data_IF_082143977531
#
_entry.id   IF_082143977531
#
_cell.length_a   1.000
_cell.length_b   1.000
_cell.length_c   1.000
_cell.angle_alpha   90.00
_cell.angle_beta   90.00
_cell.angle_gamma   90.00
#
_symmetry.space_group_name_H-M   'P 1'
#
loop_
_entity.id
_entity.type
_entity.pdbx_description
1 polymer ?
#
# COMPACT_ATOMS: atom_id res chain seq x y z
N UNK A 1 4.65 1.29 10.05
CA UNK A 1 3.40 1.34 10.55
C UNK A 1 2.46 0.28 10.67
N UNK A 2 1.81 -0.38 9.55
CA UNK A 2 1.45 -1.50 9.42
C UNK A 2 2.49 -3.13 9.20
N UNK A 3 3.48 -3.21 9.80
CA UNK A 3 4.33 -3.93 9.84
C UNK A 3 4.27 -5.20 8.56
N UNK A 4 4.22 -4.80 7.19
CA UNK A 4 4.16 -5.44 5.95
C UNK A 4 5.42 -5.07 5.40
N UNK A 5 5.36 -5.73 4.18
CA UNK A 5 6.09 -5.95 3.15
C UNK A 5 5.69 -4.53 2.31
N UNK A 6 6.66 -3.90 1.67
CA UNK A 6 5.93 -2.81 0.58
C UNK A 6 7.03 -3.52 -0.46
N UNK A 7 6.10 -3.45 -2.23
CA UNK A 7 6.90 -3.56 -3.27
C UNK A 7 6.65 -2.76 -4.23
N UNK A 8 8.09 -2.01 -4.46
CA UNK A 8 7.93 -1.16 -5.69
C UNK A 8 7.48 -1.65 -7.35
N UNK A 9 7.24 -1.47 -7.99
CA UNK A 9 7.04 -1.85 -9.31
C UNK A 9 7.54 -1.28 -10.10
N UNK A 10 8.64 -1.84 -10.80
CA UNK A 10 9.40 -0.72 -11.88
C UNK A 10 9.32 -1.75 -12.85
N UNK A 11 10.08 -1.12 -14.43
CA UNK A 11 9.50 -1.90 -15.56
C UNK A 11 11.16 -2.08 -16.10
N UNK A 12 11.35 -3.06 -16.89
CA UNK A 12 12.62 -2.50 -18.09
C UNK A 12 13.23 -1.09 -18.62
N UNK A 13 11.93 -0.51 -18.63
CA UNK A 13 12.62 0.77 -19.56
C UNK A 13 13.00 1.86 -18.83
N UNK A 14 12.94 2.10 -17.24
CA UNK A 14 12.92 2.47 -16.42
C UNK A 14 14.67 2.16 -15.70
N UNK A 15 14.48 1.26 -16.10
CA UNK A 15 16.31 0.04 -16.21
C UNK A 15 17.14 0.83 -17.11
N UNK A 16 16.65 0.96 -18.61
CA UNK A 16 17.30 1.18 -19.48
C UNK A 16 17.20 3.06 -19.91
N UNK A 17 16.53 3.60 -19.97
CA UNK A 17 16.29 4.69 -19.72
C UNK A 17 17.33 6.02 -19.02
N UNK A 18 17.38 6.93 -19.90
CA UNK A 18 18.12 7.96 -18.97
C UNK A 18 17.33 9.07 -18.84
N UNK A 19 17.03 9.76 -17.75
CA UNK A 19 16.10 11.14 -17.60
C UNK A 19 16.72 11.57 -16.58
N UNK A 20 16.60 13.35 -16.66
CA UNK A 20 16.79 14.18 -15.30
C UNK A 20 15.81 14.08 -14.10
N UNK A 21 16.95 13.37 -13.24
CA UNK A 21 16.07 13.38 -12.02
C UNK A 21 16.58 14.42 -10.78
N UNK A 22 15.85 14.81 -10.21
CA UNK A 22 16.02 16.15 -9.04
C UNK A 22 16.58 15.05 -7.62
N UNK A 23 17.26 15.12 -7.48
CA UNK A 23 17.86 14.57 -6.06
C UNK A 23 16.96 15.33 -4.80
N UNK A 24 15.96 14.25 -4.43
CA UNK A 24 15.44 15.27 -3.05
C UNK A 24 16.04 15.44 -1.57
N UNK A 25 15.72 16.70 -1.08
CA UNK A 25 17.01 16.72 0.33
C UNK A 25 15.92 16.02 0.92
N UNK A 26 17.00 14.96 1.58
CA UNK A 26 16.06 14.11 2.80
C UNK A 26 15.52 14.39 4.01
N UNK A 27 16.05 15.85 3.94
CA UNK A 27 15.21 16.83 5.39
C UNK A 27 14.06 16.85 4.98
N UNK A 28 13.12 16.99 3.91
CA UNK A 28 12.41 16.93 3.57
C UNK A 28 11.17 15.86 4.40
N UNK A 29 11.83 14.81 4.71
CA UNK A 29 10.85 13.70 4.98
C UNK A 29 10.84 13.29 6.40
N UNK A 30 9.46 13.12 7.17
CA UNK A 30 9.63 12.78 8.12
C UNK A 30 10.13 11.18 8.54
N UNK A 31 10.95 11.08 9.25
CA UNK A 31 11.47 9.47 10.00
C UNK A 31 10.06 9.18 10.37
N UNK A 32 10.51 7.82 9.69
CA UNK A 32 9.24 6.37 10.21
C UNK A 32 9.53 5.72 11.27
N UNK A 33 9.97 6.26 12.63
CA UNK A 33 11.10 5.12 13.54
C UNK A 33 10.23 3.79 13.69
N UNK A 34 10.77 2.59 13.82
CA UNK A 34 9.94 1.82 14.55
C UNK A 34 10.39 1.53 16.21
N UNK A 35 8.82 1.43 16.82
CA UNK A 35 8.97 1.94 18.05
C UNK A 35 8.93 0.02 18.89
N UNK A 36 10.03 -0.34 19.17
CA UNK A 36 10.04 -1.62 19.60
C UNK A 36 10.07 -1.57 21.25
N UNK A 37 9.00 -2.77 21.31
CA UNK A 37 8.39 -2.96 22.61
C UNK A 37 9.74 -4.20 23.56
N UNK A 38 9.99 -3.40 24.43
CA UNK A 38 11.27 -4.13 25.85
C UNK A 38 10.17 -4.72 26.84
N UNK A 39 8.89 -4.05 27.11
CA UNK A 39 8.46 -4.70 28.05
C UNK A 39 7.54 -5.71 28.19
N UNK A 40 7.99 -6.98 28.89
CA UNK A 40 6.95 -8.18 28.60
C UNK A 40 5.88 -8.77 29.07
N UNK A 41 5.16 -7.80 29.93
CA UNK A 41 4.00 -7.74 30.57
C UNK A 41 3.09 -7.35 29.45
N UNK A 42 2.06 -8.54 29.61
CA UNK A 42 0.95 -8.57 28.76
C UNK A 42 1.48 -8.82 27.09
N UNK A 43 2.79 -9.37 26.99
CA UNK A 43 3.27 -9.38 25.65
C UNK A 43 2.59 -10.84 25.03
N UNK A 44 2.01 -10.03 23.38
CA UNK A 44 1.50 -11.46 22.75
C UNK A 44 2.27 -11.20 21.45
N UNK A 45 3.14 -11.76 20.83
CA UNK A 45 3.91 -11.46 19.40
C UNK A 45 2.99 -11.46 18.44
N UNK A 46 1.48 -12.22 18.29
CA UNK A 46 0.61 -11.82 17.46
C UNK A 46 -0.27 -10.93 17.61
N UNK A 47 -0.51 -10.40 19.06
CA UNK A 47 -1.92 -9.80 18.83
C UNK A 47 -1.62 -8.24 18.35
N UNK A 48 -2.68 -7.89 17.04
CA UNK A 48 -2.58 -6.74 16.58
C UNK A 48 -2.68 -5.10 17.20
N UNK A 49 -2.16 -4.46 16.87
CA UNK A 49 -2.66 -2.79 17.23
C UNK A 49 -4.73 -3.20 16.75
N UNK A 50 -5.35 -2.28 17.17
CA UNK A 50 -6.78 -2.25 17.06
C UNK A 50 -6.97 -1.08 15.27
N UNK A 51 -6.04 -0.40 15.37
CA UNK A 51 -6.63 0.67 14.28
C UNK A 51 -5.25 0.21 12.85
N UNK A 52 -4.34 0.01 13.20
CA UNK A 52 -3.64 -0.86 11.85
C UNK A 52 -3.66 -2.38 11.64
N UNK A 53 -3.83 -2.72 12.32
CA UNK A 53 -3.47 -4.62 12.39
C UNK A 53 -2.20 -4.84 12.33
N UNK A 54 -1.19 -4.25 12.92
CA UNK A 54 -0.04 -4.39 12.94
C UNK A 54 0.69 -5.05 14.18
N UNK A 55 1.46 -5.65 13.63
CA UNK A 55 1.69 -6.51 15.09
C UNK A 55 3.22 -5.22 15.89
N UNK A 56 3.24 -5.72 17.19
CA UNK A 56 4.33 -5.14 17.58
C UNK A 56 5.73 -5.48 17.23
N UNK A 57 6.66 -4.61 17.48
CA UNK A 57 8.24 -4.53 17.01
C UNK A 57 8.86 -5.04 18.17
N UNK A 58 9.78 -6.38 18.01
CA UNK A 58 10.57 -6.49 19.01
C UNK A 58 11.99 -6.75 18.05
N UNK A 59 13.22 -6.24 18.69
CA UNK A 59 14.28 -6.84 18.58
C UNK A 59 14.82 -8.22 18.83
N UNK A 60 15.07 -9.22 17.83
CA UNK A 60 15.75 -10.19 18.37
C UNK A 60 17.09 -9.95 19.58
N UNK A 61 16.79 -11.09 20.32
CA UNK A 61 17.41 -10.80 22.15
C UNK A 61 16.87 -9.79 22.66
N UNK A 62 15.89 -9.45 22.75
CA UNK A 62 15.14 -8.76 23.51
C UNK A 62 15.18 -9.79 24.61
N UNK A 63 14.97 -9.65 26.53
CA UNK A 63 14.96 -10.42 27.28
C UNK A 63 13.02 -10.57 27.80
N UNK A 64 12.77 -12.18 27.92
CA UNK A 64 11.18 -12.53 27.75
C UNK A 64 10.51 -12.26 27.00
N UNK A 65 10.84 -11.91 25.52
CA UNK A 65 9.99 -11.86 24.40
C UNK A 65 10.41 -12.35 23.43
N UNK A 66 11.24 -13.68 23.11
CA UNK A 66 11.51 -14.72 22.31
C UNK A 66 10.04 -15.16 22.24
N UNK A 67 9.96 -15.07 20.32
CA UNK A 67 9.04 -15.70 20.19
C UNK A 67 9.52 -16.19 18.54
N UNK A 68 8.41 -17.11 17.98
CA UNK A 68 8.70 -17.79 16.67
C UNK A 68 7.79 -16.91 15.57
N UNK A 69 8.14 -16.44 14.98
CA UNK A 69 7.68 -15.61 13.75
C UNK A 69 7.74 -16.06 12.44
N UNK A 70 8.28 -17.31 11.76
CA UNK A 70 8.23 -18.35 10.53
C UNK A 70 7.49 -19.06 11.19
N UNK A 71 7.09 -19.71 10.08
CA UNK A 71 7.24 -21.43 9.66
C UNK A 71 5.29 -21.47 9.40
N UNK A 72 4.77 -22.60 10.07
CA UNK A 72 3.48 -23.01 9.99
C UNK A 72 2.68 -21.72 10.40
N UNK A 73 0.77 -22.05 10.39
CA UNK A 73 -0.09 -20.85 10.95
C UNK A 73 0.09 -20.73 12.54
N UNK A 74 -0.31 -20.08 13.24
CA UNK A 74 0.00 -19.48 14.31
C UNK A 74 -1.66 -18.98 15.11
N UNK A 75 -1.86 -19.11 16.24
CA UNK A 75 -3.16 -18.65 16.85
C UNK A 75 -2.59 -16.93 16.59
N UNK A 76 -3.79 -16.49 16.50
CA UNK A 76 -4.08 -14.67 16.27
C UNK A 76 -3.21 -13.75 17.11
N UNK A 77 -3.23 -14.76 18.91
CA UNK A 77 -2.53 -13.62 19.98
C UNK A 77 -1.42 -13.99 20.14
N UNK A 78 -1.34 -14.91 20.94
CA UNK A 78 0.04 -15.95 21.16
C UNK A 78 1.24 -16.12 20.29
N UNK A 79 0.78 -16.45 19.56
CA UNK A 79 1.43 -16.96 18.31
C UNK A 79 2.06 -18.38 17.98
N UNK A 80 1.44 -19.33 19.67
CA UNK A 80 1.50 -21.06 19.02
C UNK A 80 1.29 -21.22 18.02
N UNK A 81 1.91 -22.30 17.57
CA UNK A 81 1.06 -23.23 16.25
C UNK A 81 -0.41 -23.48 16.66
N UNK A 82 -1.54 -23.40 15.21
CA UNK A 82 -2.16 -23.71 15.21
C UNK A 82 -2.96 -24.53 14.26
N UNK A 83 -3.40 -25.78 14.22
CA UNK A 83 -3.89 -26.29 13.78
C UNK A 83 -5.49 -26.13 13.64
N UNK A 84 -5.89 -24.82 14.10
CA UNK A 84 -7.91 -24.90 14.35
C UNK A 84 -8.06 -24.20 13.02
N UNK A 85 -8.99 -24.22 12.47
CA UNK A 85 -9.20 -24.27 10.71
C UNK A 85 -10.52 -22.90 11.14
N UNK A 86 -11.09 -22.51 12.02
CA UNK A 86 -11.86 -20.91 12.51
C UNK A 86 -10.39 -19.82 12.94
N UNK A 87 -9.39 -20.82 13.31
CA UNK A 87 -8.19 -19.64 13.61
C UNK A 87 -7.41 -19.27 12.47
N UNK A 88 -7.59 -20.26 11.15
CA UNK A 88 -6.96 -19.46 9.92
C UNK A 88 -8.02 -19.10 9.47
N UNK A 89 -9.38 -18.92 9.20
CA UNK A 89 -9.97 -18.26 8.67
C UNK A 89 -9.76 -16.65 8.99
N UNK A 90 -9.56 -16.57 10.03
CA UNK A 90 -9.73 -15.55 11.19
C UNK A 90 -8.37 -14.64 10.75
N UNK A 91 -6.86 -15.57 10.78
CA UNK A 91 -5.86 -14.92 10.66
C UNK A 91 -5.85 -14.69 8.78
N UNK A 92 -6.48 -14.81 8.02
CA UNK A 92 -6.41 -14.72 6.63
C UNK A 92 -7.60 -13.36 6.31
N UNK A 93 -8.44 -13.11 7.13
CA UNK A 93 -9.35 -11.96 7.30
C UNK A 93 -8.48 -11.13 7.81
N UNK A 94 -7.54 -10.67 8.87
CA UNK A 94 -6.92 -9.78 9.50
C UNK A 94 -5.70 -9.36 8.99
N UNK A 95 -5.19 -9.89 7.51
CA UNK A 95 -4.40 -10.19 7.08
C UNK A 95 -4.87 -9.43 5.60
N UNK A 96 -6.05 -9.64 5.01
CA UNK A 96 -6.65 -9.04 3.70
C UNK A 96 -7.21 -7.45 4.67
N UNK A 97 -7.87 -7.47 6.07
CA UNK A 97 -8.44 -5.96 6.38
C UNK A 97 -7.11 -5.21 6.93
N UNK A 98 -5.70 -5.84 7.22
CA UNK A 98 -4.63 -5.18 7.35
C UNK A 98 -4.55 -4.54 6.04
N UNK A 99 -3.82 -5.33 4.39
CA UNK A 99 -3.67 -4.81 3.62
C UNK A 99 -4.38 -3.53 3.14
N UNK A 100 -5.92 -4.13 3.14
CA UNK A 100 -6.86 -2.51 2.70
C UNK A 100 -6.95 -1.43 3.37
N UNK A 101 -6.69 -1.96 4.93
CA UNK A 101 -6.70 -0.60 6.25
C UNK A 101 -5.59 0.41 5.58
N UNK A 102 -4.53 0.23 4.64
CA UNK A 102 -3.77 1.01 4.10
C UNK A 102 -3.84 2.08 3.49
N UNK A 103 -5.01 1.61 2.85
CA UNK A 103 -6.08 2.62 1.80
C UNK A 103 -6.24 3.78 2.14
N UNK A 104 -6.30 4.10 3.57
CA UNK A 104 -6.81 5.20 4.33
C UNK A 104 -5.30 6.26 4.66
N UNK A 105 -4.17 5.50 4.51
CA UNK A 105 -2.91 6.54 4.49
C UNK A 105 -2.38 6.61 2.97
N UNK A 106 -3.37 6.24 1.91
CA UNK A 106 -3.04 6.60 0.44
C UNK A 106 -3.16 7.60 0.17
N UNK A 107 -3.08 8.64 -0.52
CA UNK A 107 -3.51 9.98 -0.99
C UNK A 107 -4.79 9.50 -1.59
N UNK A 108 -5.82 10.22 -2.01
CA UNK A 108 -6.60 10.19 -2.70
C UNK A 108 -6.38 10.28 -4.73
N UNK A 109 -7.15 9.23 -5.13
CA UNK A 109 -6.75 9.08 -6.29
C UNK A 109 -7.38 10.74 -7.14
N UNK A 110 -6.64 11.17 -8.10
CA UNK A 110 -7.08 12.14 -9.00
C UNK A 110 -6.80 12.25 -10.34
N UNK A 111 -7.27 12.48 -10.55
CA UNK A 111 -7.16 13.39 -12.74
C UNK A 111 -6.00 13.86 -12.88
N UNK A 112 -5.15 13.33 -14.00
CA UNK A 112 -4.14 13.62 -14.09
C UNK A 112 -4.11 14.70 -15.51
N UNK A 113 -4.96 14.77 -16.06
CA UNK A 113 -5.45 15.34 -17.16
C UNK A 113 -6.78 15.43 -17.63
N UNK A 114 -7.76 16.17 -17.98
CA UNK A 114 -8.86 16.82 -18.09
C UNK A 114 -9.70 16.87 -16.97
N UNK A 115 -11.18 16.80 -17.25
CA UNK A 115 -11.63 17.43 -15.60
C UNK A 115 -12.21 15.70 -14.66
N UNK A 116 -12.57 16.30 -13.76
CA UNK A 116 -13.20 15.21 -12.51
C UNK A 116 -14.19 14.15 -12.81
N UNK A 117 -14.88 14.65 -13.95
CA UNK A 117 -16.06 13.64 -14.50
C UNK A 117 -15.96 13.63 -15.86
N UNK A 118 -16.70 13.15 -16.83
CA UNK A 118 -17.13 13.11 -18.10
C UNK A 118 -17.29 11.06 -18.84
N UNK A 119 -17.56 11.89 -20.46
CA UNK A 119 -17.62 10.64 -20.81
C UNK A 119 -16.83 9.50 -21.35
N UNK A 120 -15.44 9.35 -20.88
CA UNK A 120 -14.37 8.48 -20.70
C UNK A 120 -13.53 8.93 -19.55
N UNK A 121 -12.83 7.91 -19.80
CA UNK A 121 -11.13 7.83 -18.86
C UNK A 121 -10.66 6.83 -19.10
N UNK A 122 -9.08 7.77 -19.10
CA UNK A 122 -8.08 6.86 -19.98
C UNK A 122 -7.16 6.08 -18.35
N UNK A 123 -7.57 5.51 -18.22
CA UNK A 123 -6.81 4.97 -16.65
C UNK A 123 -5.58 3.78 -17.11
N UNK A 124 -4.35 4.10 -16.50
CA UNK A 124 -3.24 3.57 -16.64
C UNK A 124 -2.26 3.17 -15.16
N UNK A 125 -1.16 2.83 -15.42
CA UNK A 125 -0.56 2.79 -14.26
C UNK A 125 1.65 2.06 -15.08
N UNK A 126 2.42 2.69 -14.25
CA UNK A 126 4.06 2.30 -14.39
C UNK A 126 4.32 3.25 -16.01
N UNK A 127 5.10 2.93 -16.69
CA UNK A 127 5.56 3.11 -18.06
C UNK A 127 4.62 3.84 -18.87
N UNK A 128 3.08 3.60 -18.53
CA UNK A 128 2.29 4.31 -19.53
C UNK A 128 1.96 5.28 -19.98
N UNK A 129 2.25 6.27 -18.19
CA UNK A 129 2.04 7.30 -18.09
C UNK A 129 2.32 8.54 -18.91
N UNK A 130 3.56 8.67 -19.82
CA UNK A 130 4.00 9.33 -20.99
C UNK A 130 2.83 9.31 -22.52
N UNK A 131 2.97 8.02 -22.46
CA UNK A 131 1.91 7.93 -24.21
C UNK A 131 0.63 8.22 -23.84
N UNK A 132 0.09 8.20 -22.40
CA UNK A 132 -1.24 8.16 -21.82
C UNK A 132 -1.74 9.77 -21.89
N UNK A 133 -1.16 10.13 -21.23
CA UNK A 133 -0.85 11.54 -20.85
C UNK A 133 -1.13 12.47 -22.63
N UNK A 134 0.19 12.11 -23.27
CA UNK A 134 0.31 12.67 -24.42
C UNK A 134 -1.16 12.57 -25.15
N UNK A 135 -1.40 11.42 -25.77
CA UNK A 135 -2.62 11.03 -26.01
C UNK A 135 -4.07 11.77 -26.03
N UNK A 136 -4.28 11.52 -24.31
CA UNK A 136 -5.19 12.58 -23.86
C UNK A 136 -5.09 13.84 -24.06
N UNK A 137 -4.29 14.58 -24.31
CA UNK A 137 -3.34 15.93 -24.51
C UNK A 137 -4.22 16.13 -25.67
N UNK A 138 -3.65 15.73 -26.48
CA UNK A 138 -4.31 15.93 -28.17
C UNK A 138 -5.06 15.47 -28.19
N UNK A 139 -6.13 14.63 -27.55
CA UNK A 139 -7.37 14.32 -27.65
C UNK A 139 -8.55 15.52 -27.29
N UNK A 140 -8.27 15.97 -26.30
CA UNK A 140 -8.58 17.17 -25.45
C UNK A 140 -8.10 18.37 -26.38
N UNK A 141 -7.37 18.50 -26.98
CA UNK A 141 -7.04 19.86 -28.05
C UNK A 141 -7.79 19.76 -29.61
N UNK A 142 -8.57 18.41 -29.89
CA UNK A 142 -9.36 17.87 -30.85
C UNK A 142 -10.70 18.04 -30.40
N UNK A 143 -11.33 18.79 -28.80
CA UNK A 143 -12.59 18.67 -28.38
C UNK A 143 -13.24 17.29 -27.79
N UNK A 144 -12.59 16.23 -27.49
CA UNK A 144 -12.88 15.04 -26.93
C UNK A 144 -13.31 15.50 -25.24
N UNK A 145 -14.41 14.88 -25.04
CA UNK A 145 -14.70 14.25 -23.67
C UNK A 145 -13.71 13.40 -23.40
N UNK A 146 -12.78 13.21 -22.87
CA UNK A 146 -11.54 12.46 -22.37
C UNK A 146 -10.31 12.88 -20.84
N UNK A 147 -10.48 11.91 -19.86
CA UNK A 147 -9.84 12.49 -18.86
C UNK A 147 -8.81 11.17 -18.66
N UNK A 148 -7.41 11.49 -18.07
CA UNK A 148 -6.17 10.20 -17.65
C UNK A 148 -6.14 10.41 -16.45
N UNK A 149 -6.63 9.19 -15.70
CA UNK A 149 -6.20 8.91 -14.39
C UNK A 149 -5.16 7.34 -14.15
N UNK A 150 -3.80 8.29 -13.46
CA UNK A 150 -2.67 7.23 -13.82
C UNK A 150 -2.99 7.08 -12.12
N UNK A 151 -2.88 5.48 -11.70
CA UNK A 151 -2.70 4.70 -10.30
C UNK A 151 -1.32 4.25 -10.85
N UNK A 152 -1.04 4.96 -9.13
CA UNK A 152 0.63 4.90 -8.21
C UNK A 152 0.37 3.82 -7.23
N UNK A 153 -1.07 3.18 -7.06
CA UNK A 153 -1.01 2.48 -5.72
C UNK A 153 -1.82 1.48 -6.64
N UNK A 154 -1.47 0.56 -6.38
CA UNK A 154 -2.40 -0.61 -6.89
C UNK A 154 -2.79 -2.02 -6.44
N UNK A 155 -2.39 -2.17 -5.07
CA UNK A 155 -2.69 -2.91 -3.86
C UNK A 155 -2.50 -2.40 -2.66
N UNK A 156 -3.25 -1.72 -1.55
CA UNK A 156 -4.40 -1.20 -1.82
C UNK A 156 -4.69 -0.45 -2.68
N UNK A 157 -5.86 -0.54 -3.48
CA UNK A 157 -6.24 0.90 -4.70
C UNK A 157 -6.41 1.89 -3.63
N UNK A 158 -6.64 3.42 -3.90
CA UNK A 158 -6.74 4.58 -2.91
C UNK A 158 -8.34 3.96 -2.94
N UNK A 159 -8.58 4.61 -1.65
CA UNK A 159 -10.23 4.68 -1.58
C UNK A 159 -11.09 5.07 -2.15
N UNK A 160 -11.18 6.49 -2.74
CA UNK A 160 -11.98 6.86 -3.84
C UNK A 160 -11.98 6.33 -5.02
N UNK A 161 -10.90 5.46 -5.88
CA UNK A 161 -10.94 5.07 -6.50
C UNK A 161 -12.44 4.23 -7.32
N UNK A 162 -12.98 3.73 -6.77
CA UNK A 162 -14.16 3.44 -6.88
C UNK A 162 -15.52 4.44 -7.56
N UNK A 163 -15.28 5.44 -7.16
CA UNK A 163 -16.33 6.44 -7.03
C UNK A 163 -15.96 7.60 -8.17
N UNK A 164 -14.58 7.77 -8.03
CA UNK A 164 -13.99 8.60 -9.34
C UNK A 164 -14.17 7.36 -10.67
N UNK A 165 -13.81 6.54 -10.97
CA UNK A 165 -14.19 5.96 -12.25
C UNK A 165 -15.72 5.83 -12.44
N UNK A 166 -16.46 5.53 -11.60
CA UNK A 166 -17.95 5.31 -11.76
C UNK A 166 -18.21 7.50 -12.20
N UNK A 167 -17.46 8.34 -12.07
CA UNK A 167 -17.96 9.23 -12.74
C UNK A 167 -17.52 9.56 -14.24
N UNK A 168 -17.62 8.90 -15.18
CA UNK A 168 -17.11 8.31 -16.46
C UNK A 168 -17.88 7.43 -16.77
#
# INVERSE_FOLDING_TARGET
KYMTPVILLTDGYLANASEPWLIPDFDDYEPFPAHFRTDPEGFQPFLRDADTLGRVWVKPGTPELMHRIGGIEKSYDSGHISYDPENHQKMTDVRAAKINGVAQDIPAQAVEHGLASGKMAVVGWGSTYGPISRAVTNAIEDGLDVSHIHLRHIWPFPANLGDLLKSF
#
